data_IF_394302053398
#
_entry.id   IF_394302053398
#
_cell.length_a   1.000
_cell.length_b   1.000
_cell.length_c   1.000
_cell.angle_alpha   90.00
_cell.angle_beta   90.00
_cell.angle_gamma   90.00
#
_symmetry.space_group_name_H-M   'P 1'
#
loop_
_entity.id
_entity.type
_entity.pdbx_description
1 polymer ?
#
# COMPACT_ATOMS: atom_id res chain seq x y z
N UNK A 1 -24.16 18.35 -2.43
CA UNK A 1 -22.69 17.97 -2.06
C UNK A 1 -21.75 17.71 -3.72
N UNK A 2 -20.73 18.19 -3.06
CA UNK A 2 -19.97 17.95 -4.85
C UNK A 2 -18.87 16.75 -4.47
N UNK A 3 -18.63 16.19 -5.62
CA UNK A 3 -17.71 15.16 -5.82
C UNK A 3 -16.50 15.33 -5.65
N UNK A 4 -15.38 15.00 -5.43
CA UNK A 4 -14.26 15.28 -5.40
C UNK A 4 -13.51 13.81 -5.80
N UNK A 5 -12.39 13.94 -7.02
CA UNK A 5 -11.16 13.03 -7.30
C UNK A 5 -9.80 13.84 -6.35
N UNK A 6 -9.10 12.95 -5.40
CA UNK A 6 -8.23 13.44 -4.29
C UNK A 6 -6.92 12.15 -4.18
N UNK A 7 -5.72 13.00 -5.07
CA UNK A 7 -4.64 11.97 -4.77
C UNK A 7 -3.90 12.24 -3.27
N UNK A 8 -3.64 10.74 -3.19
CA UNK A 8 -3.17 10.67 -2.02
C UNK A 8 -2.06 9.74 -1.74
N UNK A 9 -0.48 10.23 -1.11
CA UNK A 9 0.30 9.88 -1.01
C UNK A 9 0.27 9.52 0.32
N UNK A 10 1.44 8.30 0.74
CA UNK A 10 1.53 7.23 2.24
C UNK A 10 2.70 6.72 1.62
N UNK A 11 3.48 6.75 2.79
CA UNK A 11 4.71 6.38 2.98
C UNK A 11 4.75 5.61 4.27
N UNK A 12 4.87 4.13 4.60
CA UNK A 12 5.11 3.10 5.32
C UNK A 12 6.71 3.32 5.76
N UNK A 13 6.83 2.50 7.25
CA UNK A 13 8.02 1.97 7.70
C UNK A 13 7.48 0.55 7.81
N UNK A 14 8.00 -0.48 7.19
CA UNK A 14 7.73 -2.19 7.64
C UNK A 14 8.75 -2.84 8.12
N UNK A 15 8.45 -3.56 9.17
CA UNK A 15 9.81 -4.59 9.91
C UNK A 15 9.55 -5.35 8.99
N UNK A 16 10.54 -6.38 8.36
CA UNK A 16 10.44 -7.29 7.30
C UNK A 16 11.32 -8.43 8.39
N UNK A 17 11.22 -9.83 9.02
CA UNK A 17 12.04 -10.49 9.62
C UNK A 17 12.81 -11.41 7.67
N UNK A 18 13.67 -11.46 7.71
CA UNK A 18 14.47 -12.53 6.56
C UNK A 18 15.79 -12.30 6.31
N UNK A 19 16.29 -13.19 4.77
CA UNK A 19 17.69 -13.31 4.79
C UNK A 19 18.43 -11.95 4.59
N UNK A 20 18.14 -10.94 3.76
CA UNK A 20 18.61 -10.26 2.99
C UNK A 20 17.72 -8.49 2.72
N UNK A 21 18.39 -7.89 2.61
CA UNK A 21 18.01 -6.40 2.43
C UNK A 21 16.59 -6.29 0.94
N UNK A 22 17.33 -6.65 0.29
CA UNK A 22 16.85 -7.00 -1.10
C UNK A 22 15.50 -7.86 -1.02
N UNK A 23 15.77 -9.15 -0.55
CA UNK A 23 14.47 -9.26 0.17
C UNK A 23 13.03 -9.19 0.74
N UNK A 24 13.82 -7.95 1.88
CA UNK A 24 13.08 -7.56 2.77
C UNK A 24 12.06 -6.33 1.75
N UNK A 25 12.80 -6.10 0.52
CA UNK A 25 11.88 -5.17 -0.12
C UNK A 25 11.07 -5.65 -1.21
N UNK A 26 11.76 -6.84 -1.56
CA UNK A 26 10.32 -7.74 -2.37
C UNK A 26 9.18 -8.14 -1.81
N UNK A 27 9.65 -8.70 -0.41
CA UNK A 27 8.12 -9.17 0.14
C UNK A 27 7.64 -8.29 0.69
N UNK A 28 7.67 -7.15 1.32
CA UNK A 28 7.26 -5.28 0.86
C UNK A 28 6.32 -4.98 -0.27
N UNK A 29 7.07 -5.34 -1.24
CA UNK A 29 6.43 -4.87 -2.60
C UNK A 29 5.39 -6.01 -3.29
N UNK A 30 5.68 -7.09 -2.64
CA UNK A 30 4.94 -7.92 -2.99
C UNK A 30 3.87 -8.44 -2.59
N UNK A 31 3.67 -8.27 -1.31
CA UNK A 31 2.70 -8.83 0.06
C UNK A 31 1.93 -7.51 0.54
N UNK A 32 2.68 -6.39 0.64
CA UNK A 32 2.03 -5.37 1.07
C UNK A 32 1.37 -4.44 -0.11
N UNK A 33 -0.12 -4.52 -0.25
CA UNK A 33 -0.90 -3.75 -1.23
C UNK A 33 -0.80 -2.65 -0.65
N UNK A 34 -2.23 -2.01 -0.21
CA UNK A 34 -2.50 -0.83 0.76
C UNK A 34 -1.89 -0.78 1.84
N UNK A 35 -0.90 -1.66 1.87
CA UNK A 35 -0.10 -1.39 3.39
C UNK A 35 -0.62 -2.54 4.52
N UNK A 36 -1.96 -2.97 4.14
CA UNK A 36 -2.29 -4.93 4.95
C UNK A 36 -1.61 -5.70 4.19
N UNK A 37 -1.05 -6.67 5.70
CA UNK A 37 0.17 -7.94 5.15
C UNK A 37 -0.75 -8.78 4.65
N UNK A 38 -0.62 -8.67 3.80
CA UNK A 38 -1.44 -10.01 2.70
C UNK A 38 -0.87 -11.84 2.29
N UNK A 39 -0.21 -11.37 3.25
CA UNK A 39 0.43 -13.19 3.15
C UNK A 39 -0.17 -14.02 3.86
N UNK A 40 -0.17 -15.07 3.68
CA UNK A 40 -0.88 -16.19 4.42
C UNK A 40 0.50 -17.11 5.37
N UNK A 41 0.02 -17.93 6.36
CA UNK A 41 0.97 -18.70 6.50
C UNK A 41 1.97 -19.92 5.64
N UNK A 42 1.10 -20.14 4.48
CA UNK A 42 1.94 -20.72 3.23
C UNK A 42 3.36 -20.41 2.79
N UNK A 43 2.40 -19.08 2.72
CA UNK A 43 3.67 -17.88 1.96
C UNK A 43 4.74 -17.70 2.68
N UNK A 44 4.14 -17.85 3.90
CA UNK A 44 5.53 -16.93 4.78
C UNK A 44 6.69 -18.41 5.23
N UNK A 45 6.16 -19.52 5.15
CA UNK A 45 6.77 -20.99 5.54
C UNK A 45 7.30 -21.06 3.89
N UNK A 46 6.88 -20.96 2.91
CA UNK A 46 7.70 -21.10 1.68
C UNK A 46 9.28 -19.84 1.37
N UNK A 47 8.59 -19.02 1.60
CA UNK A 47 9.33 -17.72 1.32
C UNK A 47 10.38 -17.28 2.72
N UNK A 48 10.32 -17.95 4.00
CA UNK A 48 10.87 -17.78 5.34
C UNK A 48 11.13 -17.06 5.10
N UNK A 49 9.86 -15.87 5.55
CA UNK A 49 9.93 -14.37 6.23
C UNK A 49 8.60 -14.31 7.33
N UNK A 50 8.56 -13.33 8.04
CA UNK A 50 7.97 -12.20 8.57
C UNK A 50 7.58 -11.02 8.98
N UNK A 51 6.45 -10.66 8.73
CA UNK A 51 6.07 -8.88 8.42
C UNK A 51 5.93 -8.89 10.22
N UNK A 52 6.43 -7.55 10.72
CA UNK A 52 6.41 -7.30 12.08
C UNK A 52 5.36 -6.51 12.20
N UNK A 53 5.75 -5.22 12.45
CA UNK A 53 5.57 -3.81 12.49
C UNK A 53 4.94 -2.83 11.14
N UNK A 54 4.05 -2.61 11.15
CA UNK A 54 4.17 -1.63 9.64
C UNK A 54 3.31 -0.18 10.11
N UNK A 55 4.34 0.92 10.35
CA UNK A 55 3.52 2.40 10.96
C UNK A 55 3.56 3.07 10.20
N UNK A 56 2.57 4.04 9.72
CA UNK A 56 2.20 5.02 8.67
C UNK A 56 3.18 6.35 9.27
N UNK A 57 4.37 6.58 8.27
CA UNK A 57 5.11 7.96 8.47
C UNK A 57 4.87 9.11 7.87
N UNK A 58 4.23 8.93 6.72
CA UNK A 58 3.36 9.87 5.76
C UNK A 58 1.72 9.68 5.51
N UNK A 59 0.99 10.85 5.37
CA UNK A 59 -0.15 10.64 4.89
C UNK A 59 -0.78 11.65 4.28
N UNK A 60 -0.96 12.22 3.30
CA UNK A 60 -0.80 13.62 2.85
C UNK A 60 -1.14 13.35 0.93
N UNK A 61 -2.80 14.46 1.55
CA UNK A 61 -3.32 14.78 0.16
C UNK A 61 -2.47 15.45 -1.01
N UNK A 62 -2.21 15.23 -1.94
CA UNK A 62 -1.15 15.86 -2.65
C UNK A 62 -2.26 17.13 -3.93
N UNK A 63 -3.51 16.52 -4.32
CA UNK A 63 -4.23 16.94 -5.22
C UNK A 63 -5.53 16.75 -5.09
N UNK A 64 -6.44 17.66 -5.67
CA UNK A 64 -7.77 17.27 -5.63
C UNK A 64 -8.91 17.65 -6.86
N UNK A 65 -9.47 17.35 -7.98
CA UNK A 65 -10.61 18.15 -8.73
C UNK A 65 -11.89 17.19 -8.68
N UNK A 66 -12.56 18.96 -8.61
CA UNK A 66 -14.43 18.44 -8.64
C UNK A 66 -14.68 17.71 -9.73
N UNK A 67 -15.30 16.41 -9.61
CA UNK A 67 -15.64 15.75 -10.37
C UNK A 67 -17.31 16.08 -11.31
N UNK A 68 -17.45 16.79 -12.72
CA UNK A 68 -18.25 17.16 -13.05
C UNK A 68 -18.48 16.08 -14.31
N UNK A 69 -19.94 15.52 -13.48
CA UNK A 69 -20.80 14.31 -14.63
C UNK A 69 -21.08 15.20 -15.98
N UNK A 70 -20.49 14.73 -16.76
CA UNK A 70 -20.88 15.27 -18.39
C UNK A 70 -22.51 13.92 -18.17
N UNK A 71 -23.56 15.27 -18.76
CA UNK A 71 -24.66 13.70 -19.53
C UNK A 71 -24.39 12.97 -20.63
N UNK A 72 -24.11 12.25 -21.02
CA UNK A 72 -23.95 11.47 -21.96
C UNK A 72 -25.33 11.65 -23.40
N UNK A 73 -24.87 12.27 -24.04
CA UNK A 73 -25.68 12.51 -25.11
C UNK A 73 -25.64 11.13 -26.19
N UNK A 74 -26.95 10.96 -26.10
CA UNK A 74 -27.14 9.35 -26.60
C UNK A 74 -27.75 9.74 -28.00
#
# INVERSE_FOLDING_TARGET
MKNFEVYLTRTYKVEVKTESEEKARGIAEHFLSNCKDNSNQKSREEFGFEIGEIELVLNEATESHEIIEKEKEF
#
